data_IF_525187376290
#
_entry.id   IF_525187376290
#
_cell.length_a   1.000
_cell.length_b   1.000
_cell.length_c   1.000
_cell.angle_alpha   90.00
_cell.angle_beta   90.00
_cell.angle_gamma   90.00
#
_symmetry.space_group_name_H-M   'P 1'
#
loop_
_entity.id
_entity.type
_entity.pdbx_description
1 polymer ?
#
# COMPACT_ATOMS: atom_id res chain seq x y z
N UNK A 1 -1.83 5.05 14.25
CA UNK A 1 -2.58 4.31 12.87
C UNK A 1 -3.64 5.65 12.66
N UNK A 2 -4.11 6.10 11.66
CA UNK A 2 -5.07 7.31 11.37
C UNK A 2 -5.17 7.09 9.74
N UNK A 3 -6.64 7.05 9.77
CA UNK A 3 -7.05 7.98 8.69
C UNK A 3 -7.48 9.20 8.30
N UNK A 4 -7.24 9.79 7.35
CA UNK A 4 -7.41 10.87 7.34
C UNK A 4 -8.40 11.28 5.91
N UNK A 5 -10.00 11.68 5.79
CA UNK A 5 -10.38 11.72 4.52
C UNK A 5 -10.22 12.84 3.67
N UNK A 6 -9.89 13.02 2.06
CA UNK A 6 -9.94 14.03 0.79
C UNK A 6 -10.63 15.24 1.34
N UNK A 7 -12.02 14.67 1.80
CA UNK A 7 -13.15 16.15 2.27
C UNK A 7 -12.32 16.57 3.47
N UNK A 8 -12.31 16.32 4.28
CA UNK A 8 -11.57 16.88 5.93
C UNK A 8 -10.12 17.34 5.02
N UNK A 9 -8.74 16.82 4.84
CA UNK A 9 -7.68 17.50 4.34
C UNK A 9 -7.43 18.00 3.09
N UNK A 10 -8.14 18.23 2.04
CA UNK A 10 -8.19 18.91 0.81
C UNK A 10 -9.72 19.41 -0.05
N UNK A 11 -10.66 20.00 1.06
CA UNK A 11 -11.92 20.48 0.51
C UNK A 11 -12.36 20.71 -0.67
N UNK A 12 -11.03 21.71 -1.69
CA UNK A 12 -11.51 22.26 -2.40
C UNK A 12 -10.96 20.81 -3.83
N UNK A 13 -10.20 20.10 -3.56
CA UNK A 13 -9.69 18.87 -4.46
C UNK A 13 -10.87 17.99 -4.50
N UNK A 14 -11.99 18.03 -3.52
CA UNK A 14 -13.06 17.07 -3.35
C UNK A 14 -14.27 17.76 -3.75
N UNK A 15 -14.53 19.04 -3.86
CA UNK A 15 -14.99 19.80 -4.67
C UNK A 15 -15.35 19.67 -6.02
N UNK A 16 -14.35 18.70 -6.74
CA UNK A 16 -13.92 18.97 -8.46
C UNK A 16 -14.59 17.59 -8.23
N UNK A 17 -15.27 16.41 -7.55
CA UNK A 17 -15.69 15.31 -7.55
C UNK A 17 -16.72 15.15 -8.09
N UNK A 18 -17.55 16.12 -8.58
CA UNK A 18 -18.93 15.74 -9.69
C UNK A 18 -18.01 16.03 -10.70
N UNK A 19 -17.13 17.33 -11.28
CA UNK A 19 -16.91 17.25 -12.66
C UNK A 19 -15.95 16.43 -13.06
N UNK A 20 -15.23 15.71 -12.10
CA UNK A 20 -14.17 14.37 -12.42
C UNK A 20 -15.13 13.34 -12.91
N UNK A 21 -15.82 12.77 -12.32
CA UNK A 21 -17.27 11.83 -12.86
C UNK A 21 -17.62 12.21 -14.05
N UNK A 22 -18.37 13.70 -14.41
CA UNK A 22 -18.22 14.31 -15.45
C UNK A 22 -17.51 13.66 -17.01
N UNK A 23 -15.82 13.86 -16.36
CA UNK A 23 -14.87 13.88 -16.97
C UNK A 23 -14.56 12.92 -17.86
N UNK A 24 -15.26 11.72 -17.37
CA UNK A 24 -14.99 9.82 -17.07
C UNK A 24 -13.39 9.76 -17.48
N UNK A 25 -12.84 10.58 -17.80
CA UNK A 25 -11.12 10.30 -18.07
C UNK A 25 -10.60 10.61 -17.05
N UNK A 26 -9.42 9.81 -16.52
CA UNK A 26 -8.57 10.15 -15.55
C UNK A 26 -7.75 11.24 -15.46
N UNK A 27 -7.44 12.07 -15.13
CA UNK A 27 -7.04 13.57 -14.78
C UNK A 27 -5.78 13.41 -14.52
N UNK A 28 -4.56 14.13 -14.21
CA UNK A 28 -3.31 14.13 -13.75
C UNK A 28 -3.59 14.65 -12.39
N UNK A 29 -4.53 15.10 -11.79
CA UNK A 29 -5.47 14.64 -10.38
C UNK A 29 -5.14 13.78 -10.15
N UNK A 30 -5.61 12.56 -10.62
CA UNK A 30 -5.71 11.02 -10.01
C UNK A 30 -4.29 10.14 -9.40
N UNK A 31 -3.41 10.98 -10.59
CA UNK A 31 -1.99 10.41 -10.06
C UNK A 31 -1.75 10.80 -9.30
N UNK A 32 -1.98 12.41 -9.00
CA UNK A 32 -0.50 13.50 -8.43
C UNK A 32 -1.61 13.75 -6.73
N UNK A 33 -2.75 13.36 -6.30
CA UNK A 33 -2.88 13.84 -5.21
C UNK A 33 -2.99 13.01 -4.37
N UNK A 34 -2.22 11.60 -4.52
CA UNK A 34 -1.60 10.87 -3.51
C UNK A 34 -0.43 11.66 -2.90
N UNK A 35 0.18 12.87 -3.61
CA UNK A 35 1.46 13.08 -3.10
C UNK A 35 1.00 14.36 -1.85
N UNK A 36 -0.26 15.04 -1.96
CA UNK A 36 0.02 15.86 -1.02
C UNK A 36 -0.09 15.99 0.38
N UNK A 37 0.73 15.25 1.30
CA UNK A 37 1.03 14.98 2.24
C UNK A 37 0.30 16.48 3.05
N UNK A 38 -1.21 15.41 3.79
CA UNK A 38 -1.89 16.20 4.55
C UNK A 38 -1.30 16.05 5.56
N UNK A 39 -0.37 15.39 6.30
CA UNK A 39 0.03 15.23 7.45
C UNK A 39 1.50 15.02 7.51
N UNK A 40 2.42 16.56 8.12
CA UNK A 40 4.03 16.33 8.26
C UNK A 40 4.56 15.91 9.37
N UNK A 41 4.97 14.94 9.48
CA UNK A 41 5.90 14.54 10.67
C UNK A 41 7.05 15.21 10.46
N UNK A 42 7.98 14.34 11.65
CA UNK A 42 9.84 14.58 11.57
C UNK A 42 10.35 14.19 10.61
N UNK A 43 9.75 13.03 10.27
CA UNK A 43 10.04 11.97 9.05
C UNK A 43 8.72 11.60 8.06
N UNK A 44 8.81 11.93 7.10
CA UNK A 44 7.59 11.97 5.96
C UNK A 44 8.16 10.91 5.25
N UNK A 45 6.93 9.47 5.06
CA UNK A 45 7.65 8.66 3.90
C UNK A 45 6.27 8.35 3.33
N UNK A 46 6.46 8.01 2.12
CA UNK A 46 5.01 8.00 0.80
C UNK A 46 5.50 6.14 0.30
N UNK A 47 4.30 5.61 0.21
CA UNK A 47 4.09 4.13 -0.53
C UNK A 47 3.22 4.97 -1.20
N UNK A 48 3.55 4.23 -2.35
CA UNK A 48 2.43 4.68 -3.27
C UNK A 48 2.46 4.05 -4.56
N UNK A 49 1.29 3.65 -5.68
CA UNK A 49 1.01 3.55 -6.89
C UNK A 49 0.94 4.20 -8.18
N UNK A 50 1.49 3.28 -9.43
CA UNK A 50 0.98 3.88 -10.72
C UNK A 50 0.73 2.69 -11.36
N UNK A 51 -0.49 3.28 -12.40
CA UNK A 51 -1.26 2.39 -13.13
C UNK A 51 -0.43 2.18 -14.61
N UNK A 52 -0.13 3.78 -15.25
CA UNK A 52 0.50 3.31 -16.79
C UNK A 52 1.88 4.00 -16.52
N UNK A 53 2.79 2.91 -16.87
CA UNK A 53 4.34 3.33 -17.46
C UNK A 53 4.30 4.52 -17.97
N UNK A 54 5.90 5.56 -17.44
CA UNK A 54 6.19 6.18 -17.54
C UNK A 54 5.41 7.29 -16.58
N UNK A 55 4.54 7.36 -15.60
CA UNK A 55 3.85 8.07 -14.21
C UNK A 55 5.36 7.88 -13.73
N UNK A 56 5.79 6.66 -13.07
CA UNK A 56 6.91 6.37 -12.44
C UNK A 56 7.88 7.82 -12.08
N UNK A 57 8.21 8.38 -13.74
CA UNK A 57 9.18 9.46 -13.49
C UNK A 57 8.64 10.70 -13.29
N UNK A 58 7.35 11.30 -13.71
CA UNK A 58 6.68 12.49 -13.02
C UNK A 58 6.64 12.33 -11.26
N UNK A 59 6.13 11.37 -10.93
CA UNK A 59 5.56 11.46 -9.34
C UNK A 59 7.02 11.31 -8.88
N UNK A 60 8.16 10.66 -9.41
CA UNK A 60 9.62 10.54 -8.53
C UNK A 60 9.96 11.94 -8.94
N UNK A 61 9.97 12.78 -9.87
CA UNK A 61 10.40 14.13 -9.90
C UNK A 61 9.71 14.77 -8.96
N UNK A 62 8.18 15.24 -8.95
CA UNK A 62 7.26 16.00 -7.88
C UNK A 62 7.75 15.13 -6.69
N UNK A 63 8.19 13.72 -5.97
CA UNK A 63 8.77 13.69 -5.17
C UNK A 63 10.08 14.20 -4.63
N UNK A 64 10.99 14.41 -5.41
CA UNK A 64 12.06 15.26 -5.23
C UNK A 64 12.29 16.68 -4.81
N UNK A 65 11.14 17.21 -5.36
CA UNK A 65 10.44 18.74 -5.20
C UNK A 65 9.86 18.35 -3.81
N UNK A 66 9.24 17.89 -2.86
CA UNK A 66 8.37 17.59 -1.58
C UNK A 66 9.18 17.36 -0.86
N UNK A 67 8.22 17.42 0.51
CA UNK A 67 9.51 17.16 1.44
C UNK A 67 9.53 16.17 2.26
N UNK A 68 9.44 14.91 1.04
CA UNK A 68 9.16 13.61 1.49
C UNK A 68 10.39 13.07 1.86
N UNK A 69 10.81 12.44 2.74
CA UNK A 69 12.22 11.64 2.96
C UNK A 69 12.08 10.95 2.53
N UNK A 70 11.75 9.62 2.29
CA UNK A 70 11.50 8.73 1.37
C UNK A 70 10.20 8.28 0.80
N UNK A 71 10.03 8.29 -0.65
CA UNK A 71 9.17 7.87 -1.76
C UNK A 71 8.93 6.78 -2.17
N UNK A 72 8.13 5.65 -2.35
CA UNK A 72 8.20 4.55 -3.30
C UNK A 72 7.20 4.70 -4.14
N UNK A 73 7.26 3.71 -5.10
CA UNK A 73 6.17 4.05 -6.05
C UNK A 73 6.27 2.92 -7.24
N UNK A 74 5.35 2.15 -6.81
CA UNK A 74 5.68 1.02 -7.77
C UNK A 74 4.06 0.54 -8.39
N UNK A 75 4.24 -0.71 -9.51
CA UNK A 75 3.38 -0.91 -10.34
C UNK A 75 2.08 -1.49 -9.75
N UNK A 76 1.39 -1.21 -8.81
CA UNK A 76 0.01 -1.09 -8.09
C UNK A 76 -0.98 -0.95 -9.04
N UNK A 77 -1.59 -1.43 -8.93
CA UNK A 77 -3.41 -0.96 -9.01
C UNK A 77 -3.36 0.66 -8.35
N UNK A 78 -4.35 1.21 -9.19
CA UNK A 78 -4.89 2.34 -8.05
C UNK A 78 -5.21 2.26 -6.89
N UNK A 79 -5.09 3.09 -5.49
CA UNK A 79 -5.39 2.10 -4.63
C UNK A 79 -4.75 1.07 -3.69
N UNK A 80 -3.93 0.91 -4.63
CA UNK A 80 -2.81 -0.42 -3.90
C UNK A 80 -1.64 0.24 -3.37
N UNK A 81 -1.24 -0.47 -2.01
CA UNK A 81 0.31 0.09 -1.54
C UNK A 81 1.24 0.68 -2.69
N UNK A 82 1.75 -0.95 -3.35
CA UNK A 82 3.16 -0.41 -4.08
C UNK A 82 3.02 -1.56 -5.42
N UNK A 83 2.66 -3.06 -5.31
CA UNK A 83 2.34 -3.69 -6.31
C UNK A 83 1.92 -5.06 -6.32
N UNK A 84 1.47 -5.63 -7.68
CA UNK A 84 0.35 -6.57 -7.67
C UNK A 84 1.41 -7.94 -7.28
N UNK A 85 1.56 -8.46 -6.23
CA UNK A 85 1.97 -9.89 -6.02
C UNK A 85 1.79 -11.07 -7.35
N UNK A 86 1.45 -11.31 -8.11
CA UNK A 86 1.31 -12.10 -9.15
C UNK A 86 2.39 -11.94 -9.94
N UNK A 87 2.90 -11.23 -10.50
CA UNK A 87 4.34 -10.54 -11.02
C UNK A 87 5.66 -10.16 -11.00
N UNK A 88 6.62 -10.08 -11.11
CA UNK A 88 7.69 -9.09 -11.01
C UNK A 88 6.78 -8.25 -11.66
N UNK A 89 7.45 -6.79 -10.44
CA UNK A 89 7.21 -5.72 -10.69
C UNK A 89 8.23 -5.03 -10.03
N UNK A 90 8.77 -3.50 -10.81
CA UNK A 90 9.41 -2.23 -9.84
C UNK A 90 8.92 -1.95 -9.15
N UNK A 91 9.79 -1.17 -8.41
CA UNK A 91 9.57 -0.34 -7.34
C UNK A 91 10.45 0.31 -7.50
N UNK A 92 9.83 2.35 -7.52
CA UNK A 92 11.26 3.24 -7.85
C UNK A 92 11.07 3.89 -6.18
N UNK A 93 12.41 4.57 -5.86
CA UNK A 93 12.72 4.96 -5.10
C UNK A 93 13.35 6.21 -4.57
N UNK A 94 12.93 7.41 -4.64
CA UNK A 94 13.57 8.57 -3.90
C UNK A 94 13.89 8.71 -2.86
N UNK A 95 15.11 9.25 -2.29
CA UNK A 95 15.64 9.20 -0.52
C UNK A 95 16.44 10.11 -0.37
N UNK A 96 16.13 11.79 -1.00
CA UNK A 96 16.63 12.28 -1.30
C UNK A 96 17.88 12.00 -2.40
N UNK A 97 18.63 11.38 -2.82
CA UNK A 97 19.71 11.24 -3.82
C UNK A 97 19.38 11.44 -4.89
N UNK A 98 20.05 12.40 -5.95
CA UNK A 98 19.54 12.95 -7.10
C UNK A 98 19.38 11.35 -8.40
N UNK A 99 19.98 10.48 -8.15
CA UNK A 99 19.47 8.83 -8.33
C UNK A 99 18.29 8.64 -7.52
N UNK A 100 17.33 8.31 -8.86
CA UNK A 100 16.33 7.05 -8.24
C UNK A 100 16.89 5.98 -7.98
N UNK A 101 16.69 5.01 -6.90
CA UNK A 101 16.77 3.77 -6.48
C UNK A 101 15.82 3.00 -7.42
N UNK A 102 15.99 1.73 -7.96
CA UNK A 102 14.76 0.59 -8.49
C UNK A 102 15.27 -0.70 -7.84
N UNK A 103 14.20 -0.97 -7.50
CA UNK A 103 13.90 -2.26 -6.97
C UNK A 103 12.99 -3.37 -7.78
N UNK A 104 13.26 -4.67 -7.86
CA UNK A 104 12.18 -5.82 -8.61
C UNK A 104 11.83 -6.87 -7.29
N UNK A 105 10.55 -6.07 -7.62
CA UNK A 105 9.90 -7.01 -6.32
C UNK A 105 9.12 -8.46 -6.85
N UNK A 106 9.56 -9.50 -6.51
CA UNK A 106 9.05 -10.90 -7.22
C UNK A 106 9.33 -11.38 -6.15
N UNK A 107 8.17 -12.31 -5.77
CA UNK A 107 7.64 -13.44 -4.47
C UNK A 107 9.26 -14.36 -4.20
N UNK A 108 9.39 -15.27 -5.55
CA UNK A 108 10.60 -16.29 -5.41
C UNK A 108 12.35 -15.86 -4.91
N UNK A 109 12.58 -14.03 -5.11
CA UNK A 109 13.61 -13.28 -4.76
C UNK A 109 13.11 -13.25 -3.14
N UNK A 110 12.11 -12.96 -2.81
CA UNK A 110 11.64 -12.01 -1.54
C UNK A 110 11.42 -12.47 -0.34
N UNK A 111 11.02 -14.37 -0.76
CA UNK A 111 10.49 -14.87 0.17
C UNK A 111 11.29 -16.92 0.15
N UNK A 112 10.76 -17.46 1.04
CA UNK A 112 10.80 -18.52 1.13
C UNK A 112 9.96 -19.06 0.01
N UNK A 113 10.08 -20.27 -0.19
CA UNK A 113 9.60 -21.17 -1.51
C UNK A 113 7.84 -21.31 -1.04
N UNK A 114 8.30 -22.04 0.53
CA UNK A 114 6.45 -21.70 1.07
C UNK A 114 5.98 -20.19 1.25
N UNK A 115 6.88 -19.52 1.61
CA UNK A 115 5.88 -18.14 1.61
C UNK A 115 5.27 -17.76 0.47
N UNK A 116 6.60 -18.28 -0.57
CA UNK A 116 6.06 -17.39 -1.93
C UNK A 116 4.52 -18.36 -2.53
N UNK A 117 4.61 -19.93 -2.12
CA UNK A 117 3.45 -20.19 -2.79
C UNK A 117 2.41 -20.15 -1.95
N UNK A 118 2.18 -20.28 -0.59
CA UNK A 118 1.36 -19.11 0.21
C UNK A 118 1.00 -18.07 -0.36
N UNK A 119 1.78 -17.05 -0.98
CA UNK A 119 1.27 -15.67 -0.95
C UNK A 119 0.16 -15.80 -2.14
N UNK A 120 1.38 -16.83 -3.43
CA UNK A 120 0.49 -17.01 -4.88
C UNK A 120 -0.46 -17.63 -5.33
N UNK A 121 -0.98 -18.73 -3.68
CA UNK A 121 -2.59 -19.14 -3.69
C UNK A 121 -3.39 -18.41 -3.33
N UNK A 122 -2.76 -17.50 -2.01
CA UNK A 122 -3.87 -16.81 -1.60
C UNK A 122 -4.13 -15.19 -2.67
N UNK A 123 -3.62 -15.12 -3.27
CA UNK A 123 -3.98 -14.21 -4.55
C UNK A 123 -4.68 -14.90 -5.74
N UNK A 124 -4.73 -16.00 -5.88
CA UNK A 124 -5.14 -16.76 -7.14
C UNK A 124 -6.64 -16.83 -6.41
N UNK A 125 -7.10 -17.38 -5.14
CA UNK A 125 -8.46 -17.01 -4.36
C UNK A 125 -8.89 -16.25 -4.12
N UNK A 126 -8.41 -15.13 -3.88
CA UNK A 126 -9.04 -13.72 -3.84
C UNK A 126 -9.33 -13.53 -5.12
N UNK A 127 -8.70 -13.80 -6.32
CA UNK A 127 -9.04 -13.26 -7.72
C UNK A 127 -9.95 -13.55 -8.04
N UNK A 128 -10.06 -14.83 -7.50
CA UNK A 128 -11.21 -15.53 -8.51
C UNK A 128 -12.70 -15.91 -7.84
N UNK A 129 -12.60 -14.51 -6.31
CA UNK A 129 -13.82 -14.57 -5.47
C UNK A 129 -14.56 -13.42 -5.86
N UNK A 130 -15.72 -13.88 -5.82
CA UNK A 130 -17.05 -12.54 -6.24
C UNK A 130 -17.22 -12.16 -4.83
N UNK A 131 -17.03 -10.64 -4.88
CA UNK A 131 -17.74 -10.19 -3.53
C UNK A 131 -18.25 -8.90 -3.70
N UNK A 132 -18.88 -8.17 -2.70
CA UNK A 132 -19.35 -7.15 -2.09
C UNK A 132 -18.49 -6.40 -1.19
N UNK A 133 -19.11 -5.31 -1.16
CA UNK A 133 -18.26 -4.39 0.49
C UNK A 133 -18.18 -5.13 1.82
N UNK A 134 -19.09 -6.03 2.25
CA UNK A 134 -19.37 -6.45 3.24
C UNK A 134 -18.77 -7.85 3.50
N UNK A 135 -18.36 -8.21 2.76
CA UNK A 135 -18.08 -9.39 2.12
C UNK A 135 -16.06 -9.04 2.13
N UNK A 136 -16.20 -8.40 1.35
CA UNK A 136 -14.26 -7.60 0.99
C UNK A 136 -13.99 -6.96 2.44
N UNK A 137 -14.40 -6.25 3.30
CA UNK A 137 -14.23 -5.87 4.59
C UNK A 137 -14.01 -7.25 5.50
N UNK A 138 -15.16 -8.02 5.85
CA UNK A 138 -14.88 -9.33 6.55
C UNK A 138 -13.81 -9.94 6.20
N UNK A 139 -13.07 -10.09 5.43
CA UNK A 139 -11.64 -10.48 4.59
C UNK A 139 -10.71 -10.18 5.07
N UNK A 140 -11.02 -8.68 5.34
CA UNK A 140 -9.89 -7.72 6.26
C UNK A 140 -9.99 -7.61 7.84
N UNK A 141 -10.93 -7.86 7.79
CA UNK A 141 -11.53 -8.36 9.43
C UNK A 141 -11.06 -9.43 10.02
N UNK A 142 -11.23 -10.45 8.80
CA UNK A 142 -10.72 -11.75 10.20
C UNK A 142 -8.64 -11.83 10.03
N UNK A 143 -8.64 -11.46 8.75
CA UNK A 143 -7.10 -11.61 8.41
C UNK A 143 -6.68 -10.51 9.63
N UNK A 144 -7.18 -9.27 10.43
CA UNK A 144 -6.31 -8.72 11.14
C UNK A 144 -6.66 -9.14 12.55
N UNK A 145 -8.16 -9.99 12.71
CA UNK A 145 -8.39 -10.57 14.28
C UNK A 145 -8.17 -11.61 14.31
N UNK A 146 -7.73 -12.88 13.02
CA UNK A 146 -7.64 -13.88 13.79
C UNK A 146 -6.23 -14.36 12.44
N UNK A 147 -5.61 -13.97 11.90
CA UNK A 147 -4.89 -14.26 10.95
C UNK A 147 -4.89 -15.09 9.65
N UNK A 148 -6.55 -15.20 9.94
CA UNK A 148 -7.43 -16.42 8.66
C UNK A 148 -8.16 -15.88 7.28
N UNK A 149 -7.82 -16.16 6.32
CA UNK A 149 -8.37 -16.51 5.01
C UNK A 149 -7.09 -15.99 4.16
N UNK A 150 -7.68 -15.86 2.77
CA UNK A 150 -6.95 -15.34 1.59
C UNK A 150 -6.24 -13.99 2.18
N UNK A 151 -6.82 -13.20 2.59
CA UNK A 151 -6.50 -11.64 2.85
C UNK A 151 -5.06 -11.77 4.08
N UNK A 152 -4.96 -12.65 4.79
CA UNK A 152 -3.56 -12.31 5.66
C UNK A 152 -2.07 -12.92 4.78
N UNK A 153 -1.87 -13.78 4.23
CA UNK A 153 -0.76 -13.60 3.23
C UNK A 153 -0.63 -12.54 2.46
N UNK A 154 -1.45 -12.04 2.12
CA UNK A 154 -1.23 -10.84 1.04
C UNK A 154 -1.25 -9.34 1.81
N UNK A 155 -1.66 -9.08 3.07
CA UNK A 155 -1.38 -8.48 4.10
C UNK A 155 0.15 -7.95 4.47
N UNK A 156 0.66 -9.70 5.27
CA UNK A 156 1.82 -9.82 5.63
C UNK A 156 2.72 -9.66 4.48
N UNK A 157 2.63 -10.14 3.45
CA UNK A 157 3.39 -9.57 2.41
C UNK A 157 3.60 -8.07 2.07
N UNK A 158 2.67 -7.46 1.84
CA UNK A 158 2.59 -6.23 1.50
C UNK A 158 3.26 -5.29 3.27
N UNK A 159 3.19 -5.49 4.37
CA UNK A 159 3.26 -5.03 5.12
C UNK A 159 5.11 -5.48 5.24
N UNK A 160 5.38 -6.31 5.20
CA UNK A 160 6.61 -6.87 5.30
C UNK A 160 7.74 -6.32 3.85
N UNK A 161 6.80 -5.69 2.90
CA UNK A 161 8.01 -4.94 1.50
C UNK A 161 8.24 -3.78 2.04
N UNK A 162 7.14 -2.94 2.72
CA UNK A 162 7.24 -2.02 3.39
C UNK A 162 8.22 -1.43 4.08
N UNK A 163 8.40 -2.32 5.02
CA UNK A 163 9.17 -2.36 6.17
C UNK A 163 10.50 -2.34 5.78
N UNK A 164 10.71 -3.56 4.67
CA UNK A 164 12.09 -4.04 3.93
C UNK A 164 12.55 -2.36 3.49
N UNK A 165 11.73 -1.96 2.59
CA UNK A 165 12.13 -0.91 1.82
C UNK A 165 12.69 0.85 2.32
N UNK A 166 11.61 0.56 3.74
CA UNK A 166 11.34 1.76 3.95
C UNK A 166 12.60 2.01 5.53
N UNK A 167 13.69 0.72 5.39
CA UNK A 167 14.46 0.67 5.84
C UNK A 167 14.39 0.30 7.40
N UNK A 168 13.34 -0.49 7.99
CA UNK A 168 12.93 -0.60 9.47
C UNK A 168 13.88 -1.92 9.97
N UNK A 169 14.98 -2.48 9.28
CA UNK A 169 15.83 -3.32 9.59
C UNK A 169 15.38 -4.92 9.29
N UNK A 170 14.41 -5.20 9.09
CA UNK A 170 14.03 -6.51 8.55
C UNK A 170 13.81 -6.69 7.12
N UNK A 171 14.93 -8.20 7.02
CA UNK A 171 14.52 -8.85 5.33
C UNK A 171 13.33 -8.78 4.87
N UNK A 172 12.98 -9.22 3.96
CA UNK A 172 11.26 -9.64 3.29
C UNK A 172 10.80 -10.85 4.50
N UNK A 173 11.41 -11.93 4.20
CA UNK A 173 10.82 -12.79 4.74
C UNK A 173 10.68 -12.68 6.88
N UNK A 174 11.96 -12.00 7.39
CA UNK A 174 11.34 -11.67 8.57
C UNK A 174 10.51 -10.89 8.95
N UNK A 175 10.30 -9.52 7.77
CA UNK A 175 9.04 -9.19 7.82
C UNK A 175 7.92 -9.94 7.73
N UNK A 176 7.66 -10.80 6.65
CA UNK A 176 6.21 -11.75 6.46
C UNK A 176 6.24 -12.38 7.59
N UNK A 177 6.96 -13.03 8.26
CA UNK A 177 6.58 -14.20 10.04
C UNK A 177 6.48 -13.04 10.87
N UNK A 178 7.21 -11.79 10.65
CA UNK A 178 6.26 -10.76 11.75
C UNK A 178 4.97 -10.42 11.83
N UNK A 179 4.73 -10.05 10.81
CA UNK A 179 3.31 -9.75 10.10
C UNK A 179 2.49 -10.96 10.46
N UNK A 180 2.79 -12.02 9.71
CA UNK A 180 2.32 -13.06 10.13
C UNK A 180 1.78 -13.41 11.52
N UNK A 181 2.65 -13.18 12.80
CA UNK A 181 2.34 -13.72 14.02
C UNK A 181 2.00 -12.41 14.18
N UNK A 182 1.86 -10.69 14.19
CA UNK A 182 0.88 -10.03 14.60
C UNK A 182 -0.40 -10.25 14.36
N UNK A 183 -0.96 -10.72 13.14
CA UNK A 183 -1.92 -10.85 12.79
C UNK A 183 -2.94 -11.72 13.14
N UNK A 184 -1.99 -13.15 13.64
CA UNK A 184 -2.70 -14.22 14.34
C UNK A 184 -2.85 -13.86 15.51
N UNK A 185 -1.89 -13.26 16.45
CA UNK A 185 -2.45 -12.83 17.82
C UNK A 185 -3.24 -11.59 18.09
N UNK A 186 -4.30 -11.48 16.34
CA UNK A 186 -5.37 -10.29 16.54
C UNK A 186 -5.01 -8.97 17.53
N UNK A 187 -3.69 -8.77 17.23
CA UNK A 187 -3.37 -7.24 18.12
C UNK A 187 -3.27 -6.08 16.84
N UNK A 188 -3.32 -6.14 15.62
CA UNK A 188 -3.38 -5.39 14.61
C UNK A 188 -5.35 -5.19 14.55
N UNK A 189 -5.82 -5.95 15.05
CA UNK A 189 -7.88 -5.82 15.00
C UNK A 189 -8.09 -4.93 16.29
N UNK A 190 -7.34 -5.06 17.51
CA UNK A 190 -7.71 -4.60 18.47
C UNK A 190 -7.30 -3.02 18.44
N UNK A 191 -5.77 -2.87 17.94
CA UNK A 191 -5.34 -1.64 17.79
C UNK A 191 -6.29 -0.61 16.93
N UNK A 192 -7.12 -1.09 15.61
CA UNK A 192 -7.94 -0.67 15.10
C UNK A 192 -9.00 -0.26 15.49
N UNK A 193 -9.42 -1.82 16.42
CA UNK A 193 -11.19 -1.13 17.40
C UNK A 193 -10.74 0.11 18.03
N UNK A 194 -9.71 -0.21 18.81
CA UNK A 194 -9.32 1.20 19.28
C UNK A 194 -9.23 2.87 18.66
N UNK A 195 -8.96 2.48 17.43
CA UNK A 195 -9.35 3.66 16.65
C UNK A 195 -10.55 4.04 16.17
N UNK A 196 -11.28 3.24 15.72
CA UNK A 196 -13.10 2.78 15.16
C UNK A 196 -13.17 3.84 16.71
N UNK A 197 -13.23 3.16 17.84
CA UNK A 197 -13.97 3.13 19.28
C UNK A 197 -13.62 4.71 19.00
N UNK A 198 -12.92 5.29 18.94
CA UNK A 198 -12.37 6.86 19.29
C UNK A 198 -12.82 7.61 18.89
N UNK A 199 -13.70 7.52 17.24
CA UNK A 199 -14.14 8.16 16.29
C UNK A 199 -15.64 8.33 17.00
N UNK A 200 -15.91 7.70 17.73
CA UNK A 200 -18.09 7.26 17.72
C UNK A 200 -18.01 7.54 19.33
#
# INVERSE_FOLDING_TARGET
FGYINTQEAHPLLENLRELRIEIVKRTTLSTMEKMLMPLQAKDNYLATSYFHRGYETSMIEAAKLSKFNLTLVGNGAEGTTLYGVHKPSKVFIASGKEKTDEVVCQLDTMFSEESSTEIGAAYQTLKSEEYNLPKFAGWGESALKNGTGAATPLIACQAAVLSHLCGLGLSYQEGYNTARKLLEEGSCYKKFMEYVDSLF
#
